data_IF_617100222177
#
_entry.id   IF_617100222177
#
_cell.length_a   1.000
_cell.length_b   1.000
_cell.length_c   1.000
_cell.angle_alpha   90.00
_cell.angle_beta   90.00
_cell.angle_gamma   90.00
#
_symmetry.space_group_name_H-M   'P 1'
#
loop_
_entity.id
_entity.type
_entity.pdbx_description
1 polymer ?
#
# COMPACT_ATOMS: atom_id res chain seq x y z
N UNK A 1 -8.76 4.93 5.94
CA UNK A 1 -7.29 4.52 5.34
C UNK A 1 -7.36 3.38 4.69
N UNK A 2 -6.55 3.40 3.79
CA UNK A 2 -6.06 1.90 2.94
C UNK A 2 -4.39 1.54 2.45
N UNK A 3 -4.12 0.38 2.60
CA UNK A 3 -3.02 0.13 2.41
C UNK A 3 -3.07 -1.31 0.94
N UNK A 4 -2.26 -0.47 -0.36
CA UNK A 4 -1.72 -1.01 -1.29
C UNK A 4 -0.68 -1.51 -1.40
N UNK A 5 -0.98 -2.65 -1.78
CA UNK A 5 0.83 -3.49 -2.52
C UNK A 5 0.36 -3.96 -4.08
N UNK A 6 1.01 -3.60 -4.92
CA UNK A 6 1.19 -3.92 -6.59
C UNK A 6 1.69 -5.58 -6.47
N UNK A 7 1.28 -5.89 -6.93
CA UNK A 7 1.74 -7.41 -7.34
C UNK A 7 1.41 -7.70 -8.91
N UNK A 8 2.24 -8.38 -9.12
CA UNK A 8 2.39 -9.17 -10.55
C UNK A 8 1.63 -10.33 -10.84
N UNK A 9 1.17 -10.70 -12.07
CA UNK A 9 0.77 -11.92 -12.31
C UNK A 9 1.30 -12.03 -13.70
N UNK A 10 2.61 -11.69 -13.32
CA UNK A 10 3.72 -12.62 -15.03
C UNK A 10 3.86 -13.86 -14.67
N UNK A 11 2.99 -14.63 -15.55
CA UNK A 11 3.52 -16.24 -15.52
C UNK A 11 3.17 -16.80 -14.26
N UNK A 12 2.48 -17.33 -13.19
CA UNK A 12 3.08 -18.13 -12.58
C UNK A 12 3.88 -17.60 -11.12
N UNK A 13 3.86 -16.84 -10.50
CA UNK A 13 4.40 -16.36 -9.67
C UNK A 13 3.47 -15.50 -8.48
N UNK A 14 3.07 -16.05 -7.29
CA UNK A 14 2.31 -15.95 -7.42
C UNK A 14 2.38 -14.98 -5.64
N UNK A 15 1.34 -14.28 -5.42
CA UNK A 15 0.87 -13.92 -4.10
C UNK A 15 0.87 -15.11 -3.03
N UNK A 16 1.91 -15.16 -2.31
CA UNK A 16 2.25 -15.96 -1.50
C UNK A 16 2.27 -15.63 0.17
N UNK A 17 1.55 -16.07 0.85
CA UNK A 17 1.49 -16.12 2.26
C UNK A 17 1.71 -16.95 3.00
N UNK A 18 2.87 -17.50 3.86
CA UNK A 18 3.00 -18.98 4.59
C UNK A 18 3.37 -20.12 2.96
N UNK A 19 3.87 -19.51 1.50
CA UNK A 19 4.04 -20.19 1.14
C UNK A 19 3.03 -21.07 0.23
N UNK A 20 1.39 -20.50 0.72
CA UNK A 20 0.71 -20.80 -0.16
C UNK A 20 -0.27 -19.72 -1.02
N UNK A 21 -0.29 -19.77 -2.07
CA UNK A 21 -0.61 -18.96 -3.40
C UNK A 21 -2.10 -18.08 -2.62
N UNK A 22 -2.13 -17.04 -2.63
CA UNK A 22 -3.43 -16.20 -2.94
C UNK A 22 -4.25 -16.01 -4.07
N UNK A 23 -5.06 -16.82 -4.37
CA UNK A 23 -6.18 -16.67 -5.26
C UNK A 23 -7.92 -16.43 -4.81
N UNK A 24 -8.13 -16.40 -5.96
CA UNK A 24 -9.82 -16.42 -5.76
C UNK A 24 -10.25 -17.19 -4.41
N UNK A 25 -9.87 -18.41 -5.17
CA UNK A 25 -10.39 -19.43 -4.47
C UNK A 25 -10.63 -19.65 -2.62
N UNK A 26 -9.02 -18.96 -2.63
CA UNK A 26 -8.48 -19.24 -0.87
C UNK A 26 -8.44 -17.69 -0.04
N UNK A 27 -8.72 -17.01 -1.02
CA UNK A 27 -8.11 -15.09 -0.66
C UNK A 27 -9.08 -15.16 1.00
N UNK A 28 -10.38 -15.80 1.13
CA UNK A 28 -11.17 -15.39 2.13
C UNK A 28 -11.04 -15.96 3.18
N UNK A 29 -10.00 -17.36 3.17
CA UNK A 29 -9.50 -17.97 4.62
C UNK A 29 -8.07 -17.69 4.41
N UNK A 30 -7.26 -16.53 4.10
CA UNK A 30 -6.25 -15.75 4.46
C UNK A 30 -6.65 -14.66 4.92
N UNK A 31 -7.70 -13.84 4.21
CA UNK A 31 -8.47 -13.01 4.67
C UNK A 31 -8.83 -13.05 6.41
N UNK A 32 -9.69 -14.25 6.50
CA UNK A 32 -9.31 -14.77 8.06
C UNK A 32 -8.69 -14.63 8.74
N UNK A 33 -7.84 -14.65 8.60
CA UNK A 33 -6.58 -15.66 9.09
C UNK A 33 -5.76 -13.79 9.16
N UNK A 34 -5.92 -12.78 8.60
CA UNK A 34 -5.26 -12.02 8.16
C UNK A 34 -5.72 -10.64 9.55
N UNK A 35 -7.25 -10.42 9.69
CA UNK A 35 -8.20 -10.03 10.49
C UNK A 35 -7.42 -10.01 12.01
N UNK A 36 -7.63 -11.02 12.24
CA UNK A 36 -6.91 -11.85 13.47
C UNK A 36 -5.45 -11.33 13.65
N UNK A 37 -4.55 -10.97 12.96
CA UNK A 37 -3.17 -10.92 13.72
C UNK A 37 -2.83 -9.22 13.43
N UNK A 38 -3.66 -8.34 12.51
CA UNK A 38 -3.72 -6.88 12.22
C UNK A 38 -5.11 -6.10 12.66
N UNK A 39 -4.79 -5.80 14.16
CA UNK A 39 -6.07 -5.02 15.09
C UNK A 39 -6.87 -4.02 14.03
N UNK A 40 -5.63 -3.48 13.21
CA UNK A 40 -6.26 -1.83 12.33
C UNK A 40 -7.04 -2.32 10.83
N UNK A 41 -6.91 -3.60 10.61
CA UNK A 41 -7.48 -4.18 9.44
C UNK A 41 -8.84 -4.33 9.22
N UNK A 42 -9.85 -3.95 8.30
CA UNK A 42 -11.19 -4.54 8.93
C UNK A 42 -11.96 -5.74 7.55
N UNK A 43 -10.79 -5.64 6.50
CA UNK A 43 -10.62 -6.10 5.02
C UNK A 43 -9.82 -6.27 4.33
N UNK A 44 -9.44 -7.40 3.57
CA UNK A 44 -8.44 -7.55 2.68
C UNK A 44 -9.00 -7.73 1.56
N UNK A 45 -8.94 -6.86 0.23
CA UNK A 45 -9.47 -7.16 -0.66
C UNK A 45 -8.50 -7.44 -1.86
N UNK A 46 -8.94 -8.26 -2.89
CA UNK A 46 -8.00 -8.63 -4.36
C UNK A 46 -8.68 -7.79 -5.56
N UNK A 47 -7.74 -7.24 -5.95
CA UNK A 47 -8.24 -5.87 -7.40
C UNK A 47 -7.10 -6.66 -8.39
N UNK A 48 -8.21 -7.64 -9.43
CA UNK A 48 -7.39 -7.70 -10.69
C UNK A 48 -7.90 -6.68 -11.81
N UNK A 49 -6.50 -5.98 -11.51
CA UNK A 49 -6.87 -4.40 -12.26
C UNK A 49 -6.49 -3.47 -12.71
N UNK A 50 -5.38 -3.84 -13.25
CA UNK A 50 -4.85 -2.90 -14.60
C UNK A 50 -4.33 -3.49 -15.66
N UNK A 51 -4.39 -3.71 -16.78
CA UNK A 51 -3.90 -4.02 -18.49
C UNK A 51 -3.42 -3.17 -18.27
N UNK A 52 -2.17 -2.75 -18.00
CA UNK A 52 -0.44 -2.27 -18.74
C UNK A 52 -0.42 -2.77 -20.05
N UNK A 53 -0.54 -1.88 -21.06
CA UNK A 53 -0.37 -2.07 -22.48
C UNK A 53 1.64 -1.67 -22.32
N UNK A 54 2.13 -2.24 -22.45
CA UNK A 54 3.91 -1.89 -22.29
C UNK A 54 4.09 -2.67 -23.27
N UNK A 55 5.16 -1.85 -24.49
CA UNK A 55 5.38 -2.49 -25.95
C UNK A 55 5.28 -3.70 -26.25
N UNK A 56 3.53 -4.21 -26.45
CA UNK A 56 3.00 -5.20 -27.19
C UNK A 56 2.49 -6.35 -25.95
N UNK A 57 2.48 -5.86 -24.85
CA UNK A 57 2.54 -7.28 -23.86
C UNK A 57 1.52 -6.46 -22.95
N UNK A 58 0.41 -7.48 -22.69
CA UNK A 58 -0.72 -6.97 -21.79
C UNK A 58 -0.13 -7.76 -20.52
N UNK A 59 0.12 -6.88 -19.38
CA UNK A 59 0.70 -7.33 -17.85
C UNK A 59 -0.64 -7.25 -17.35
N UNK A 60 -1.39 -7.85 -16.71
CA UNK A 60 -2.31 -8.25 -15.53
C UNK A 60 -1.88 -7.54 -14.22
N UNK A 61 -1.40 -6.41 -13.56
CA UNK A 61 -1.21 -6.36 -12.24
C UNK A 61 -2.72 -6.58 -11.33
N UNK A 62 -1.90 -7.36 -10.81
CA UNK A 62 -3.12 -7.43 -9.05
C UNK A 62 -2.29 -6.96 -8.13
N UNK A 63 -3.41 -6.12 -7.32
CA UNK A 63 -2.81 -5.55 -6.06
C UNK A 63 -4.10 -5.83 -5.06
N UNK A 64 -2.96 -5.94 -3.87
CA UNK A 64 -3.68 -6.26 -2.29
C UNK A 64 -4.41 -5.11 -1.91
N UNK A 65 -5.44 -4.73 -0.97
CA UNK A 65 -5.65 -3.63 -0.61
C UNK A 65 -6.37 -4.34 0.86
N UNK A 66 -5.96 -3.51 1.87
CA UNK A 66 -5.83 -3.62 3.37
C UNK A 66 -6.59 -2.31 3.48
N UNK A 67 -8.14 -2.64 4.17
CA UNK A 67 -9.06 -1.53 4.62
C UNK A 67 -8.43 -0.96 5.91
N UNK A 68 -8.75 -0.31 6.76
CA UNK A 68 -8.39 0.02 7.83
C UNK A 68 -9.65 0.54 8.16
N UNK A 69 -9.61 -0.05 9.74
CA UNK A 69 -10.39 0.62 10.82
C UNK A 69 -10.43 2.19 11.04
N UNK A 70 -9.52 2.52 11.21
CA UNK A 70 -8.64 3.74 11.45
C UNK A 70 -7.65 4.25 10.92
N UNK A 71 -7.28 5.53 11.06
CA UNK A 71 -5.89 6.29 10.20
C UNK A 71 -4.73 4.99 11.22
N UNK A 72 -3.82 5.00 10.52
CA UNK A 72 -2.81 4.16 10.60
C UNK A 72 -1.28 5.01 10.97
N UNK A 73 -0.54 5.15 11.83
CA UNK A 73 0.67 5.95 11.93
C UNK A 73 1.77 5.53 11.29
N UNK A 74 2.93 6.31 10.86
CA UNK A 74 4.30 5.97 9.92
C UNK A 74 4.95 4.63 10.74
N UNK A 75 4.77 4.55 12.03
CA UNK A 75 5.36 3.58 12.35
C UNK A 75 4.39 2.00 12.63
N UNK A 76 3.66 2.55 12.58
CA UNK A 76 2.47 1.36 12.34
C UNK A 76 2.51 0.40 11.20
N UNK A 77 2.92 1.60 10.40
CA UNK A 77 2.95 1.14 8.74
C UNK A 77 4.12 0.51 8.73
N UNK A 78 5.46 1.19 9.41
CA UNK A 78 6.42 0.25 9.21
C UNK A 78 6.30 -1.71 9.60
N UNK A 79 5.64 -1.20 10.79
CA UNK A 79 5.59 -2.69 11.60
C UNK A 79 4.56 -3.42 11.02
N UNK A 80 3.98 -2.87 9.82
CA UNK A 80 2.85 -3.94 9.14
C UNK A 80 3.54 -4.44 8.14
N UNK A 81 4.56 -3.85 6.99
CA UNK A 81 5.40 -4.49 6.68
C UNK A 81 6.62 -5.30 7.06
N UNK A 82 6.80 -5.55 8.19
CA UNK A 82 7.39 -6.29 9.09
C UNK A 82 7.11 -7.43 9.01
N UNK A 83 5.66 -7.16 9.90
CA UNK A 83 4.55 -8.66 9.92
C UNK A 83 4.10 -9.28 8.88
N UNK A 84 4.20 -8.12 7.65
CA UNK A 84 3.81 -8.86 6.08
C UNK A 84 5.46 -10.02 5.52
N UNK A 85 6.04 -9.87 5.86
CA UNK A 85 7.33 -10.19 5.92
C UNK A 85 7.82 -11.30 6.93
N UNK A 86 7.44 -11.07 7.98
CA UNK A 86 6.95 -12.85 9.20
C UNK A 86 6.22 -13.32 8.85
N UNK A 87 4.86 -13.53 8.10
CA UNK A 87 4.28 -13.97 7.86
C UNK A 87 4.55 -14.36 6.39
N UNK A 88 5.23 -14.24 5.71
CA UNK A 88 5.93 -14.60 4.51
C UNK A 88 5.24 -14.53 3.60
N UNK A 89 5.01 -13.19 3.16
CA UNK A 89 4.55 -12.32 2.43
C UNK A 89 5.27 -12.28 0.90
N UNK A 90 5.26 -12.70 -0.12
CA UNK A 90 6.04 -13.04 -1.25
C UNK A 90 5.35 -12.31 -2.20
N UNK A 91 6.09 -11.12 -3.01
CA UNK A 91 5.44 -10.70 -4.46
C UNK A 91 6.72 -10.71 -5.22
N UNK A 92 5.99 -11.34 -6.46
CA UNK A 92 6.66 -11.61 -7.52
C UNK A 92 7.49 -10.17 -8.77
N UNK A 93 6.50 -9.06 -7.93
CA UNK A 93 6.81 -8.33 -9.07
C UNK A 93 8.44 -7.51 -8.63
N UNK A 94 9.23 -7.84 -9.28
CA UNK A 94 10.80 -6.94 -9.13
C UNK A 94 11.59 -5.77 -9.48
N UNK A 95 9.80 -5.33 -10.40
CA UNK A 95 10.30 -3.78 -10.58
C UNK A 95 9.34 -2.74 -9.90
N UNK A 96 7.83 -3.62 -9.08
CA UNK A 96 7.42 -2.23 -7.96
C UNK A 96 7.45 -2.80 -6.87
N UNK A 97 8.36 -2.87 -5.97
CA UNK A 97 8.40 -3.15 -4.63
C UNK A 97 7.39 -2.54 -3.50
N UNK A 98 6.30 -2.08 -4.24
CA UNK A 98 6.07 -0.54 -3.53
C UNK A 98 5.21 -0.43 -2.81
N UNK A 99 4.87 -0.39 -1.49
CA UNK A 99 3.87 -0.70 -0.75
C UNK A 99 2.97 0.56 -0.49
N UNK A 100 2.15 1.35 -0.67
CA UNK A 100 1.13 2.62 -0.36
C UNK A 100 0.48 2.99 1.04
N UNK A 101 0.51 3.76 1.49
CA UNK A 101 -0.71 3.74 2.55
C UNK A 101 -1.39 4.81 1.74
N UNK A 102 -2.59 4.87 1.21
CA UNK A 102 -3.40 6.18 0.78
C UNK A 102 -4.94 6.37 1.86
N UNK A 103 -5.35 7.44 1.63
CA UNK A 103 -6.60 7.86 1.91
C UNK A 103 -7.73 6.82 1.33
N UNK A 104 -8.76 6.93 1.98
CA UNK A 104 -10.14 5.96 1.61
C UNK A 104 -10.12 6.54 -0.33
N UNK A 105 -10.68 7.88 -0.29
CA UNK A 105 -10.53 8.11 -2.09
C UNK A 105 -9.44 7.65 -2.85
N UNK A 106 -8.39 6.90 -2.67
CA UNK A 106 -6.67 7.16 -3.44
C UNK A 106 -6.52 8.34 -3.83
N UNK A 107 -7.17 9.60 -3.66
CA UNK A 107 -6.81 10.48 -4.02
C UNK A 107 -5.48 11.44 -3.67
N UNK A 108 -4.89 10.75 -2.32
CA UNK A 108 -3.22 10.84 -1.31
C UNK A 108 -2.85 9.92 -0.96
N UNK A 109 -1.38 9.59 -1.82
CA UNK A 109 -0.65 9.17 -1.05
C UNK A 109 0.20 9.57 0.09
N UNK A 110 -0.32 9.06 0.96
CA UNK A 110 0.31 9.45 2.74
C UNK A 110 1.43 8.72 3.00
N UNK A 111 1.71 7.68 2.45
CA UNK A 111 3.55 6.80 2.68
C UNK A 111 3.42 5.65 1.79
N UNK A 112 4.84 6.04 1.23
CA UNK A 112 5.13 5.17 0.04
C UNK A 112 6.44 4.67 0.51
N UNK A 113 6.57 2.82 0.50
CA UNK A 113 7.63 2.41 1.05
C UNK A 113 8.27 1.53 -0.03
N UNK A 114 9.60 0.89 0.04
CA UNK A 114 10.11 0.12 -0.52
C UNK A 114 9.83 -1.45 0.76
N UNK A 115 8.78 -2.42 -0.12
CA UNK A 115 8.67 -3.42 0.66
C UNK A 115 10.12 -4.19 1.42
N UNK A 116 11.06 -4.40 0.49
CA UNK A 116 12.54 -5.50 0.34
C UNK A 116 12.96 -4.63 1.68
N UNK A 117 13.09 -2.79 1.26
CA UNK A 117 13.87 -2.29 2.41
C UNK A 117 13.57 -2.06 3.43
N UNK A 118 12.41 -1.60 3.78
CA UNK A 118 11.41 -0.88 4.87
C UNK A 118 11.69 0.44 4.50
N UNK A 119 12.26 1.26 3.38
CA UNK A 119 12.26 2.55 3.71
C UNK A 119 11.59 3.19 2.66
N UNK A 120 11.23 4.75 2.81
CA UNK A 120 10.65 5.35 1.84
C UNK A 120 11.02 5.49 0.46
N UNK A 121 10.68 5.23 -0.36
CA UNK A 121 10.23 5.36 -1.76
C UNK A 121 10.61 6.61 -2.06
N UNK A 122 11.83 7.37 -2.92
CA UNK A 122 11.17 8.72 -2.77
C UNK A 122 11.56 8.95 -4.66
N UNK A 123 9.97 7.82 -4.93
CA UNK A 123 9.46 8.10 -6.47
C UNK A 123 9.04 9.64 -6.40
N UNK A 124 9.71 10.78 -6.72
CA UNK A 124 9.15 12.18 -6.94
C UNK A 124 7.71 12.04 -7.87
N UNK A 125 7.06 10.93 -8.76
CA UNK A 125 5.81 11.29 -8.41
C UNK A 125 4.96 11.28 -7.80
N UNK A 126 4.39 10.74 -6.33
CA UNK A 126 3.91 10.79 -5.42
C UNK A 126 4.49 12.32 -4.25
N UNK A 127 5.50 12.95 -4.73
CA UNK A 127 5.33 13.43 -3.65
C UNK A 127 4.78 14.99 -4.11
N UNK A 128 4.03 15.66 -2.92
CA UNK A 128 2.82 16.81 -2.61
C UNK A 128 4.14 17.87 -3.49
N UNK A 129 3.38 18.57 -4.26
CA UNK A 129 4.10 19.92 -4.60
C UNK A 129 3.56 20.33 -3.02
N UNK A 130 4.86 20.66 -2.01
CA UNK A 130 4.24 21.42 -0.96
C UNK A 130 3.68 22.61 -1.64
N UNK A 131 2.55 22.65 -1.12
CA UNK A 131 1.82 24.19 -1.00
C UNK A 131 2.42 24.90 0.18
N UNK A 132 3.61 25.58 -0.61
CA UNK A 132 3.79 26.48 0.88
C UNK A 132 2.38 27.32 0.68
N UNK A 133 1.69 27.15 1.76
CA UNK A 133 1.04 28.31 2.79
C UNK A 133 1.94 29.13 3.12
N UNK A 134 0.89 30.38 2.29
CA UNK A 134 1.59 31.40 2.36
C UNK A 134 0.66 31.66 3.68
N UNK A 135 1.34 31.86 4.64
CA UNK A 135 0.71 32.58 6.43
C UNK A 135 1.59 33.79 6.04
N UNK A 136 0.78 34.47 5.77
CA UNK A 136 1.46 36.13 5.63
C UNK A 136 1.10 36.07 6.84
N UNK A 137 2.16 36.04 8.22
CA UNK A 137 1.85 36.60 9.52
C UNK A 137 1.11 38.44 9.02
N UNK A 138 0.09 38.69 9.46
CA UNK A 138 0.05 39.91 9.66
C UNK A 138 -0.12 40.14 11.07
N UNK A 139 0.57 41.54 11.85
CA UNK A 139 0.79 41.71 12.83
C UNK A 139 -0.44 42.39 13.41
N UNK A 140 -0.63 41.96 14.16
CA UNK A 140 -2.24 42.41 15.46
C UNK A 140 -1.73 43.48 16.03
N UNK A 141 -1.38 45.21 15.65
CA UNK A 141 -1.68 45.93 16.11
C UNK A 141 -2.71 46.50 17.17
N UNK A 142 -2.69 45.83 18.64
CA UNK A 142 -3.70 46.18 19.79
C UNK A 142 -3.41 47.74 20.02
N UNK A 143 -4.37 48.47 19.77
CA UNK A 143 -3.84 50.04 20.19
C UNK A 143 -4.90 49.74 21.64
N UNK A 144 -4.05 50.43 22.49
CA UNK A 144 -4.23 50.80 24.03
C UNK A 144 -5.00 52.18 23.54
#
# INVERSE_FOLDING_TARGET
MKIRIYCSKEKEKLLQINNEEINLDNYKKINEKLEDIIEYISRVDILYATKLYEYNKTINISSLIFTCNRDITEEEFKDFIELLKRIGFKSSMKKKHNILCVDDDYKEVIFNYNFKTNKPNNDNKYQKKKNKSLYKQQNLYIRN
#
